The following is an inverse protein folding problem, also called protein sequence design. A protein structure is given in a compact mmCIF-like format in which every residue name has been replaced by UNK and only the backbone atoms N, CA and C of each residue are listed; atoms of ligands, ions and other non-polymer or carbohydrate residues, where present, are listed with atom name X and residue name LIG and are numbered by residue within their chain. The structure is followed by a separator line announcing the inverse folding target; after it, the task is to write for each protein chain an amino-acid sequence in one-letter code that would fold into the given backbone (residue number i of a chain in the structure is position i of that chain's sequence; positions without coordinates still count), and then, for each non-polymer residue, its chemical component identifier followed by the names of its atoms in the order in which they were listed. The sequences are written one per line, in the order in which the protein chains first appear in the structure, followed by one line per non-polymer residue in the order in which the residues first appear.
data_IF_357508413300
#
_entry.id   IF_357508413300
#
_cell.length_a   1.000
_cell.length_b   1.000
_cell.length_c   1.000
_cell.angle_alpha   90.00
_cell.angle_beta   90.00
_cell.angle_gamma   90.00
#
_symmetry.space_group_name_H-M   'P 1'
#
loop_
_entity.id
_entity.type
_entity.pdbx_description
1 polymer ?
#
# COMPACT_ATOMS: atom_id res chain seq x y z
N UNK A 1 11.47 -19.73 23.59
CA UNK A 1 11.86 -17.94 23.02
C UNK A 1 11.40 -18.22 21.35
N UNK A 2 10.39 -17.07 20.67
CA UNK A 2 10.18 -17.39 19.40
C UNK A 2 11.38 -17.03 18.61
N UNK A 3 11.44 -17.87 17.34
CA UNK A 3 12.29 -17.14 16.77
C UNK A 3 11.79 -16.24 15.65
N UNK A 4 12.47 -15.01 15.97
CA UNK A 4 12.21 -13.74 15.12
C UNK A 4 12.80 -13.57 14.14
N UNK A 5 13.79 -14.13 13.58
CA UNK A 5 14.52 -14.41 12.58
C UNK A 5 14.08 -14.16 11.17
N UNK A 6 12.05 -13.81 11.00
CA UNK A 6 11.74 -13.69 9.87
C UNK A 6 11.14 -12.47 9.83
N UNK A 7 11.04 -11.42 11.04
CA UNK A 7 10.34 -10.02 11.24
C UNK A 7 11.84 -9.28 10.40
N UNK A 8 11.26 -8.51 9.69
CA UNK A 8 12.21 -7.38 9.16
C UNK A 8 13.25 -7.08 10.31
N UNK A 9 14.53 -6.34 10.54
CA UNK A 9 15.28 -6.68 11.44
C UNK A 9 14.89 -5.38 12.67
N UNK A 10 14.19 -4.46 12.09
CA UNK A 10 13.42 -3.33 12.83
C UNK A 10 12.74 -3.69 14.02
N UNK A 11 11.65 -4.81 13.75
CA UNK A 11 10.55 -5.40 14.64
C UNK A 11 11.23 -6.43 15.14
N UNK A 12 12.27 -7.20 14.77
CA UNK A 12 13.22 -8.03 15.52
C UNK A 12 13.78 -7.61 17.04
N UNK A 13 14.05 -6.52 16.61
CA UNK A 13 14.47 -5.51 17.60
C UNK A 13 13.18 -4.62 18.87
N UNK A 14 12.07 -4.62 18.39
CA UNK A 14 10.74 -4.31 19.17
C UNK A 14 10.61 -5.17 19.97
N UNK A 15 10.72 -6.47 19.56
CA UNK A 15 10.10 -7.52 20.15
C UNK A 15 10.90 -8.00 21.13
N UNK A 16 12.41 -7.80 20.91
CA UNK A 16 13.15 -8.29 22.23
C UNK A 16 13.17 -7.11 23.25
N UNK A 17 12.48 -5.59 22.25
CA UNK A 17 13.28 -4.82 23.58
C UNK A 17 11.75 -4.66 24.84
N UNK A 18 11.87 -4.90 25.84
CA UNK A 18 11.09 -4.23 26.74
C UNK A 18 10.44 -3.30 26.80
N UNK A 19 11.17 -2.55 25.68
CA UNK A 19 9.62 -1.03 25.76
C UNK A 19 8.75 -1.11 25.04
N UNK A 20 7.85 -1.06 24.97
CA UNK A 20 6.68 -0.83 24.46
C UNK A 20 6.82 0.49 24.19
N UNK A 21 6.85 1.34 22.75
CA UNK A 21 6.91 3.20 22.34
C UNK A 21 5.41 3.03 22.37
N UNK A 22 4.74 4.39 23.08
CA UNK A 22 3.68 5.02 22.70
C UNK A 22 3.34 4.85 21.26
N UNK A 23 2.13 4.78 20.92
CA UNK A 23 1.64 5.01 19.49
C UNK A 23 1.67 6.30 19.26
N UNK A 24 2.08 6.86 18.40
CA UNK A 24 2.82 8.27 18.35
C UNK A 24 1.41 8.86 18.13
N UNK A 25 1.59 9.63 18.75
CA UNK A 25 0.15 10.93 18.36
C UNK A 25 -1.23 11.19 17.55
N UNK A 26 0.40 11.22 16.69
CA UNK A 26 -0.29 11.02 14.94
C UNK A 26 -0.43 10.06 14.52
N UNK A 27 -0.59 9.08 14.94
CA UNK A 27 -1.17 7.89 13.83
C UNK A 27 -2.19 7.69 14.25
N UNK A 28 -2.73 8.02 12.64
CA UNK A 28 -4.31 7.93 12.49
C UNK A 28 -4.98 7.12 11.63
N UNK A 29 -5.10 5.52 12.73
CA UNK A 29 -6.09 4.57 11.93
C UNK A 29 -7.26 4.91 11.07
N UNK A 30 -7.23 5.08 10.42
CA UNK A 30 -8.91 5.53 9.99
C UNK A 30 -9.58 3.92 9.73
N UNK A 31 -10.41 3.79 10.64
CA UNK A 31 -11.43 2.33 10.65
C UNK A 31 -12.28 3.17 9.50
N UNK A 32 -12.41 2.60 8.91
CA UNK A 32 -13.81 2.53 7.96
C UNK A 32 -15.03 2.41 9.01
N UNK A 33 -15.88 3.32 8.92
CA UNK A 33 -17.68 3.18 9.35
C UNK A 33 -18.06 1.93 9.50
N UNK A 34 -18.09 1.36 10.79
CA UNK A 34 -18.29 -0.29 10.63
C UNK A 34 -19.44 -1.06 9.91
N UNK A 35 -20.19 -0.06 9.28
CA UNK A 35 -21.52 -0.74 8.20
C UNK A 35 -21.25 -0.99 6.51
N UNK A 36 -19.93 -0.04 6.03
CA UNK A 36 -19.25 -0.09 4.52
C UNK A 36 -18.37 -1.48 4.23
N UNK A 37 -19.29 -2.73 3.90
CA UNK A 37 -18.33 -3.71 3.46
C UNK A 37 -17.42 -3.23 2.07
N UNK A 38 -16.14 -3.87 2.15
CA UNK A 38 -15.66 -3.32 1.24
C UNK A 38 -15.98 -3.16 -0.11
N UNK A 39 -17.03 -3.94 -0.36
CA UNK A 39 -18.03 -4.24 -1.67
C UNK A 39 -18.63 -3.28 -1.87
N UNK A 40 -19.01 -2.19 -0.81
CA UNK A 40 -19.55 -0.73 -0.84
C UNK A 40 -18.94 0.10 -1.19
N UNK A 41 -17.60 0.18 -0.82
CA UNK A 41 -16.75 1.30 -1.01
C UNK A 41 -16.15 1.09 -2.81
N UNK A 42 -16.23 -0.17 -2.81
CA UNK A 42 -15.63 -0.66 -4.11
C UNK A 42 -16.86 -0.36 -4.89
N UNK A 43 -18.02 -0.30 -4.66
CA UNK A 43 -19.43 -0.26 -5.68
C UNK A 43 -19.38 1.53 -5.59
N UNK A 44 -19.42 2.08 -4.63
CA UNK A 44 -19.35 3.96 -4.17
C UNK A 44 -18.39 4.27 -5.03
N UNK A 45 -17.17 3.61 -4.97
CA UNK A 45 -15.79 4.05 -5.49
C UNK A 45 -16.03 4.68 -7.00
N UNK A 46 -16.98 4.12 -7.40
CA UNK A 46 -17.28 4.61 -8.81
C UNK A 46 -17.91 6.10 -9.14
N UNK A 47 -18.05 6.76 -8.23
CA UNK A 47 -18.77 8.15 -8.42
C UNK A 47 -18.70 8.94 -7.22
N UNK A 48 -17.41 8.68 -6.18
CA UNK A 48 -17.02 9.50 -5.28
C UNK A 48 -15.27 9.43 -5.34
N UNK A 49 -14.35 10.37 -6.18
CA UNK A 49 -12.91 10.40 -6.08
C UNK A 49 -12.44 9.75 -4.94
N UNK A 50 -11.82 8.64 -5.34
CA UNK A 50 -11.51 7.08 -4.50
C UNK A 50 -10.29 7.83 -3.53
N UNK A 51 -9.54 8.80 -3.33
CA UNK A 51 -9.11 9.29 -2.01
C UNK A 51 -9.37 10.57 -1.75
N UNK A 52 -10.44 11.26 -1.17
CA UNK A 52 -10.26 12.70 -0.87
C UNK A 52 -9.09 13.31 0.10
N UNK A 53 -8.63 12.32 1.07
CA UNK A 53 -7.26 12.28 2.30
C UNK A 53 -5.97 12.60 1.29
N UNK A 54 -5.90 12.00 0.60
CA UNK A 54 -4.84 11.98 -0.38
C UNK A 54 -4.56 13.25 -1.11
N UNK A 55 -5.72 13.75 -1.68
CA UNK A 55 -5.73 14.94 -2.33
C UNK A 55 -5.45 16.14 -1.40
N UNK A 56 -6.01 15.68 -0.28
CA UNK A 56 -5.86 16.97 1.10
C UNK A 56 -4.61 17.12 1.77
N UNK A 57 -3.62 15.70 1.42
CA UNK A 57 -2.54 15.46 2.29
C UNK A 57 -1.72 16.51 1.35
N UNK A 58 -1.67 16.12 -0.12
CA UNK A 58 -1.09 16.81 -1.59
C UNK A 58 -1.28 18.22 -0.79
N UNK A 59 -2.56 18.71 -1.14
CA UNK A 59 -2.81 20.70 -0.89
C UNK A 59 -2.25 20.76 0.05
N UNK A 60 -2.06 20.02 1.13
CA UNK A 60 -1.17 20.71 2.52
C UNK A 60 0.09 20.87 2.45
N UNK A 61 1.05 19.73 1.82
CA UNK A 61 2.22 19.45 1.79
C UNK A 61 2.33 20.55 0.72
N UNK A 62 1.78 21.15 -0.25
CA UNK A 62 2.16 22.11 -1.30
C UNK A 62 1.76 24.01 -0.28
N UNK A 63 1.04 23.90 0.05
CA UNK A 63 1.00 25.27 0.71
C UNK A 63 2.06 25.28 1.93
N UNK A 64 2.81 24.37 2.35
CA UNK A 64 3.86 24.45 3.56
C UNK A 64 4.88 24.76 2.55
N UNK A 65 5.43 24.95 0.69
CA UNK A 65 5.96 25.00 0.12
C UNK A 65 6.00 26.31 -0.49
N UNK A 66 5.06 26.44 -0.45
CA UNK A 66 5.35 28.06 -1.13
C UNK A 66 5.73 29.49 -0.77
N UNK A 67 7.27 28.83 -0.39
CA UNK A 67 8.03 30.13 -0.72
C UNK A 67 8.53 30.47 -2.49
N UNK A 68 7.97 31.38 -3.12
CA UNK A 68 8.01 31.61 -4.42
C UNK A 68 9.03 31.73 -5.15
N UNK A 69 10.11 30.77 -5.03
CA UNK A 69 11.17 30.89 -6.27
C UNK A 69 10.49 30.46 -7.45
N UNK A 70 11.86 30.91 -8.53
CA UNK A 70 11.43 31.63 -9.65
C UNK A 70 11.10 30.26 -11.07
N UNK A 71 11.93 29.14 -10.28
CA UNK A 71 11.06 27.99 -11.16
C UNK A 71 10.04 27.35 -10.75
N UNK A 72 9.44 27.05 -11.95
CA UNK A 72 7.63 26.42 -11.59
C UNK A 72 8.45 25.00 -11.05
N UNK A 73 7.92 24.83 -10.03
CA UNK A 73 8.41 23.56 -9.63
C UNK A 73 7.83 22.73 -9.97
N UNK A 74 8.22 21.83 -10.72
CA UNK A 74 7.11 20.19 -10.54
C UNK A 74 7.13 19.50 -9.49
N UNK A 75 6.08 19.06 -9.15
CA UNK A 75 5.83 18.11 -7.99
C UNK A 75 5.92 16.87 -8.11
N UNK A 76 6.56 16.00 -7.75
CA UNK A 76 6.48 14.68 -7.93
C UNK A 76 5.90 13.80 -6.63
N UNK A 77 5.29 12.91 -6.62
CA UNK A 77 4.40 11.98 -5.87
C UNK A 77 5.02 10.64 -6.34
N UNK A 78 5.31 9.72 -5.29
CA UNK A 78 5.25 8.15 -4.97
C UNK A 78 4.02 7.83 -4.24
N UNK A 79 3.37 7.01 -5.14
CA UNK A 79 2.15 5.95 -4.52
C UNK A 79 2.38 4.48 -4.33
N UNK A 80 3.02 4.22 -3.69
CA UNK A 80 3.29 2.34 -3.71
C UNK A 80 1.71 1.39 -3.12
N UNK A 81 1.17 0.76 -3.58
CA UNK A 81 0.45 -0.46 -3.34
C UNK A 81 1.35 -1.83 -2.47
N UNK A 82 0.81 -1.94 -1.77
CA UNK A 82 1.17 -3.43 -0.90
C UNK A 82 -0.05 -4.18 -1.10
N UNK A 83 -0.45 -5.09 -1.50
CA UNK A 83 -1.08 -5.61 -1.96
C UNK A 83 -1.29 -7.33 -1.07
N UNK A 84 -2.11 -7.97 -0.61
CA UNK A 84 -2.23 -9.07 -0.02
C UNK A 84 -2.59 -10.37 -1.05
N UNK A 85 -1.76 -10.94 -1.88
CA UNK A 85 -1.81 -11.80 -2.99
C UNK A 85 -2.18 -13.31 -2.47
N UNK A 86 -2.47 -13.75 -1.52
CA UNK A 86 -3.10 -15.07 -0.56
C UNK A 86 -4.63 -15.36 -1.53
N UNK A 87 -4.75 -16.42 -1.80
CA UNK A 87 -5.85 -17.34 -1.49
C UNK A 87 -7.38 -16.72 -1.36
N UNK A 88 -7.34 -15.85 -0.29
CA UNK A 88 -8.69 -15.30 0.46
C UNK A 88 -8.77 -14.34 -0.73
N UNK A 89 -8.03 -13.11 -1.34
CA UNK A 89 -7.80 -12.26 -1.87
C UNK A 89 -8.47 -12.63 -3.58
N UNK A 90 -8.79 -13.56 -3.22
CA UNK A 90 -8.52 -14.25 -5.34
C UNK A 90 -10.26 -13.57 -5.80
N UNK A 91 -11.15 -14.01 -5.13
CA UNK A 91 -12.78 -12.65 -5.42
C UNK A 91 -12.72 -11.75 -5.59
N UNK A 92 -11.82 -10.94 -4.60
CA UNK A 92 -11.42 -9.41 -4.80
C UNK A 92 -10.28 -8.86 -5.63
N UNK A 93 -9.44 -9.61 -6.03
CA UNK A 93 -8.26 -9.17 -7.32
C UNK A 93 -9.02 -8.50 -8.63
N UNK A 94 -10.58 -9.35 -9.34
CA UNK A 94 -10.40 -8.64 -10.56
C UNK A 94 -11.08 -7.08 -10.10
N UNK A 95 -12.02 -6.70 -9.16
CA UNK A 95 -12.37 -5.87 -8.79
C UNK A 95 -11.22 -4.77 -8.25
N UNK A 96 -10.13 -5.18 -7.44
CA UNK A 96 -8.71 -3.98 -6.60
C UNK A 96 -8.22 -3.62 -8.14
N UNK A 97 -7.85 -4.74 -9.71
CA UNK A 97 -7.06 -4.30 -10.84
C UNK A 97 -8.10 -2.69 -11.23
N UNK A 98 -9.24 -2.90 -11.26
CA UNK A 98 -9.97 -2.02 -12.17
C UNK A 98 -10.48 -0.80 -11.07
N UNK A 99 -10.44 -0.86 -9.96
CA UNK A 99 -10.26 0.50 -8.68
C UNK A 99 -8.98 1.08 -8.95
N UNK A 100 -7.70 0.10 -9.09
CA UNK A 100 -6.12 0.90 -8.95
C UNK A 100 -6.04 1.89 -9.97
N UNK A 101 -6.36 0.83 -11.23
CA UNK A 101 -6.48 1.68 -12.44
C UNK A 101 -7.45 2.99 -12.00
N UNK A 102 -8.62 2.91 -11.67
CA UNK A 102 -9.94 4.31 -11.48
C UNK A 102 -8.96 4.85 -10.57
N UNK A 103 -8.54 4.55 -9.76
CA UNK A 103 -7.56 5.66 -8.69
C UNK A 103 -6.35 6.39 -9.31
N UNK A 104 -5.64 6.20 -9.83
CA UNK A 104 -4.59 6.20 -10.80
C UNK A 104 -5.21 7.45 -11.50
N UNK A 105 -5.95 6.94 -12.26
CA UNK A 105 -6.57 7.70 -13.58
C UNK A 105 -6.95 9.10 -13.07
N UNK A 106 -7.94 8.72 -11.73
CA UNK A 106 -8.71 9.99 -11.17
C UNK A 106 -8.04 10.78 -10.29
N UNK A 107 -6.50 10.31 -9.95
CA UNK A 107 -5.49 11.42 -9.44
C UNK A 107 -5.05 12.26 -10.29
N UNK A 108 -4.75 11.77 -11.60
CA UNK A 108 -3.89 12.60 -12.70
C UNK A 108 -4.88 13.98 -13.38
N UNK A 109 -6.16 13.08 -13.44
CA UNK A 109 -7.43 14.07 -13.33
C UNK A 109 -7.81 15.32 -12.37
N UNK A 110 -7.81 14.91 -11.23
CA UNK A 110 -7.84 15.95 -10.00
C UNK A 110 -6.48 16.68 -9.93
N UNK A 111 -5.76 16.44 -10.01
CA UNK A 111 -4.40 16.83 -9.70
C UNK A 111 -3.90 18.23 -11.26
N UNK A 112 -4.67 17.15 -12.27
CA UNK A 112 -4.56 18.52 -13.46
C UNK A 112 -5.73 19.76 -13.44
N UNK A 113 -7.15 19.78 -12.50
CA UNK A 113 -8.01 20.58 -12.50
C UNK A 113 -7.53 21.13 -11.60
N UNK A 114 -7.02 20.99 -10.24
CA UNK A 114 -6.77 21.56 -9.05
C UNK A 114 -5.57 22.15 -8.92
N UNK A 115 -4.53 21.74 -9.90
CA UNK A 115 -3.41 22.67 -10.32
C UNK A 115 -2.84 23.42 -11.20
N UNK A 116 -3.81 22.99 -12.31
CA UNK A 116 -3.83 24.01 -13.04
C UNK A 116 -2.02 23.81 -14.41
N UNK A 117 -1.36 24.65 -14.15
CA UNK A 117 0.00 24.59 -15.04
C UNK A 117 0.99 23.79 -13.86
N UNK A 118 0.90 23.70 -12.97
CA UNK A 118 1.40 23.20 -12.54
C UNK A 118 2.01 21.63 -13.41
N UNK A 119 2.96 21.26 -13.12
CA UNK A 119 3.10 19.62 -13.72
C UNK A 119 3.79 18.65 -12.09
N UNK A 120 2.37 18.00 -12.32
CA UNK A 120 2.45 17.41 -11.03
C UNK A 120 2.66 16.07 -11.85
N UNK A 121 3.74 14.81 -11.47
CA UNK A 121 3.96 13.75 -11.95
C UNK A 121 3.68 12.87 -11.03
N UNK A 122 3.16 11.73 -11.43
CA UNK A 122 2.17 10.61 -10.28
C UNK A 122 3.19 9.76 -10.85
N UNK A 123 3.87 8.84 -9.68
CA UNK A 123 4.66 7.50 -10.01
C UNK A 123 3.78 5.87 -9.01
N UNK A 124 3.83 4.82 -9.89
CA UNK A 124 3.31 3.91 -8.75
C UNK A 124 4.21 2.61 -9.22
N UNK A 125 3.83 2.25 -7.99
CA UNK A 125 4.43 1.09 -7.80
C UNK A 125 3.38 -0.23 -7.53
N UNK A 126 4.07 -1.33 -7.45
CA UNK A 126 3.06 -2.60 -6.97
C UNK A 126 3.92 -3.52 -6.00
N UNK A 127 3.51 -3.80 -4.96
CA UNK A 127 4.25 -5.08 -4.23
C UNK A 127 2.96 -5.88 -4.14
N UNK A 128 3.14 -7.52 -4.60
CA UNK A 128 2.47 -8.41 -3.83
C UNK A 128 3.28 -9.26 -2.90
N UNK A 129 2.15 -9.43 -1.79
CA UNK A 129 2.87 -10.25 -0.49
C UNK A 129 2.09 -11.25 -0.38
N UNK A 130 2.43 -11.99 0.36
CA UNK A 130 1.65 -13.36 0.69
C UNK A 130 2.24 -13.52 1.96
N UNK A 131 2.23 -15.09 2.66
CA UNK A 131 2.65 -15.49 3.99
C UNK A 131 4.33 -16.21 3.80
N UNK A 132 4.81 -15.65 4.69
CA UNK A 132 6.01 -15.93 4.84
C UNK A 132 7.04 -17.15 3.90
N UNK A 133 5.67 -18.74 4.66
CA UNK A 133 5.89 -19.93 3.80
C UNK A 133 6.16 -19.89 2.72
N UNK A 134 5.50 -19.26 1.99
CA UNK A 134 5.15 -18.75 0.38
C UNK A 134 6.12 -18.32 -0.60
N UNK A 135 7.09 -17.72 -0.09
CA UNK A 135 8.27 -16.87 -0.63
C UNK A 135 9.32 -18.61 -0.60
N UNK A 136 8.92 -18.99 -2.10
CA UNK A 136 9.91 -20.03 -2.46
C UNK A 136 11.03 -18.92 -2.76
N UNK A 137 12.17 -19.15 -1.98
CA UNK A 137 13.87 -18.34 -3.17
C UNK A 137 13.09 -17.04 -3.30
N UNK A 138 12.71 -16.15 -2.70
CA UNK A 138 12.86 -14.42 -3.13
C UNK A 138 11.42 -14.21 -3.98
N UNK A 139 10.30 -15.31 -3.85
CA UNK A 139 9.21 -14.99 -5.21
C UNK A 139 8.41 -14.09 -4.86
N UNK A 140 8.72 -12.47 -4.64
CA UNK A 140 7.98 -11.72 -4.36
C UNK A 140 7.75 -10.70 -6.07
N UNK A 141 6.49 -10.44 -5.55
CA UNK A 141 5.75 -9.70 -7.05
C UNK A 141 5.86 -8.57 -7.14
N UNK A 142 6.82 -7.88 -7.26
CA UNK A 142 7.24 -6.65 -7.74
C UNK A 142 7.50 -5.90 -8.98
N UNK A 143 7.24 -4.73 -8.66
CA UNK A 143 6.62 -3.86 -9.42
C UNK A 143 7.11 -2.22 -9.38
N UNK A 144 8.38 -2.02 -9.63
CA UNK A 144 8.87 -0.54 -9.32
C UNK A 144 8.17 0.27 -10.16
N UNK A 145 8.64 1.98 -9.46
CA UNK A 145 7.78 2.78 -9.89
C UNK A 145 7.57 3.35 -11.54
N UNK A 146 6.36 3.42 -11.87
CA UNK A 146 6.35 3.61 -13.20
C UNK A 146 5.74 4.98 -13.27
N UNK A 147 5.81 6.02 -14.18
CA UNK A 147 4.41 7.06 -14.89
C UNK A 147 3.44 6.67 -15.51
N UNK A 148 3.80 5.57 -16.61
CA UNK A 148 2.67 5.40 -17.55
C UNK A 148 1.42 4.04 -17.09
N UNK A 149 0.55 4.71 -16.89
CA UNK A 149 -0.42 3.45 -16.64
C UNK A 149 -0.77 2.60 -17.65
N UNK A 150 -0.51 2.95 -18.59
CA UNK A 150 -0.49 1.62 -19.57
C UNK A 150 0.63 0.44 -19.00
N UNK A 151 1.82 0.74 -18.86
CA UNK A 151 2.80 -0.56 -18.23
C UNK A 151 2.03 -0.79 -16.36
N UNK A 152 1.61 -0.12 -15.97
CA UNK A 152 0.79 -0.70 -14.69
C UNK A 152 -0.20 -1.10 -14.99
N UNK A 153 -1.44 -1.35 -16.49
CA UNK A 153 -2.29 -1.80 -16.70
C UNK A 153 -2.04 -3.28 -17.38
N UNK A 154 -0.80 -2.97 -17.56
CA UNK A 154 -0.14 -4.32 -18.35
C UNK A 154 0.21 -5.47 -17.04
N UNK A 155 0.89 -4.86 -16.32
CA UNK A 155 1.46 -5.66 -15.17
C UNK A 155 0.04 -6.55 -14.38
N UNK A 156 -1.02 -5.45 -14.01
CA UNK A 156 -1.95 -5.55 -13.31
C UNK A 156 -2.66 -6.69 -13.51
N UNK A 157 -2.53 -6.97 -15.46
CA UNK A 157 -3.33 -8.29 -16.03
C UNK A 157 -2.36 -9.38 -16.39
N UNK A 158 -1.04 -9.32 -15.49
CA UNK A 158 0.06 -10.14 -15.89
C UNK A 158 -0.13 -11.33 -15.41
N UNK A 159 0.26 -12.47 -15.46
CA UNK A 159 0.51 -13.84 -14.52
C UNK A 159 0.80 -13.40 -13.13
N UNK A 160 2.10 -12.95 -13.38
CA UNK A 160 2.31 -12.20 -11.75
C UNK A 160 1.79 -11.88 -10.75
N UNK A 161 0.64 -11.04 -10.90
CA UNK A 161 -0.26 -10.32 -10.38
C UNK A 161 -1.95 -11.40 -10.16
N UNK A 162 -1.14 -12.28 -9.39
CA UNK A 162 -2.26 -13.63 -9.18
C UNK A 162 -2.56 -13.68 -7.69
N UNK A 163 -3.87 -13.91 -7.12
CA UNK A 163 -3.99 -14.66 -5.85
C UNK A 163 -3.38 -16.05 -5.90
N UNK A 164 -2.89 -16.94 -4.95
CA UNK A 164 -2.47 -17.95 -4.51
C UNK A 164 -1.97 -18.04 -3.32
N UNK A 165 -1.93 -19.61 -2.63
CA UNK A 165 -1.83 -19.88 -1.30
C UNK A 165 -2.47 -19.33 -0.16
N UNK A 166 -2.17 -19.29 1.16
CA UNK A 166 -2.28 -19.35 2.30
C UNK A 166 -2.83 -20.62 2.78
N UNK A 167 -2.51 -20.72 4.24
CA UNK A 167 -2.11 -21.92 5.09
C UNK A 167 -2.84 -21.55 6.63
N UNK A 168 -2.16 -20.19 7.18
CA UNK A 168 -3.25 -20.10 8.33
C UNK A 168 -3.24 -18.75 7.59
N UNK A 169 -4.40 -17.68 8.88
CA UNK A 169 -4.77 -16.99 8.90
C UNK A 169 -4.32 -15.41 8.84
N UNK A 170 -2.84 -15.49 9.46
CA UNK A 170 -2.01 -14.18 9.32
C UNK A 170 -1.06 -14.37 8.13
N UNK A 171 -1.01 -13.21 7.87
CA UNK A 171 0.24 -12.97 6.75
C UNK A 171 1.47 -12.33 6.74
N UNK A 172 2.07 -12.62 5.96
CA UNK A 172 3.40 -11.46 5.93
C UNK A 172 3.47 -10.44 5.69
N UNK A 173 2.56 -9.36 6.09
CA UNK A 173 2.37 -8.07 5.69
C UNK A 173 3.49 -6.74 6.24
N UNK A 174 4.05 -7.53 7.39
CA UNK A 174 5.50 -6.95 8.30
C UNK A 174 6.24 -6.85 7.09
N UNK A 175 6.86 -7.69 6.32
CA UNK A 175 7.73 -8.52 5.35
C UNK A 175 7.56 -7.70 3.83
N UNK A 176 6.01 -7.89 3.77
CA UNK A 176 5.68 -7.04 2.74
C UNK A 176 5.82 -5.32 2.68
N UNK A 177 5.49 -4.64 3.92
CA UNK A 177 5.84 -3.33 3.92
C UNK A 177 7.66 -3.46 3.90
N UNK A 178 8.26 -4.29 4.76
CA UNK A 178 9.77 -4.07 4.53
C UNK A 178 10.54 -3.83 3.05
N UNK A 179 9.97 -4.90 2.25
CA UNK A 179 10.24 -5.10 0.91
C UNK A 179 9.63 -3.60 0.11
N UNK A 180 8.09 -2.86 0.29
CA UNK A 180 8.28 -1.92 -0.39
C UNK A 180 8.45 -0.49 -0.23
N UNK A 181 9.43 -0.69 1.05
CA UNK A 181 10.61 0.66 1.37
C UNK A 181 11.83 0.05 0.30
N UNK A 182 12.16 -0.56 0.18
CA UNK A 182 13.25 -0.89 -1.30
C UNK A 182 13.09 -0.41 -2.65
N UNK A 183 11.55 -0.37 -2.87
CA UNK A 183 11.40 0.46 -4.37
C UNK A 183 11.84 1.57 -4.49
N UNK A 184 12.04 2.25 -5.66
CA UNK A 184 12.89 3.18 -6.04
C UNK A 184 11.92 4.92 -5.81
N UNK A 185 11.88 4.66 -4.53
CA UNK A 185 11.63 5.42 -4.12
C UNK A 185 12.15 7.21 -3.78
N UNK A 186 11.63 8.20 -4.74
CA UNK A 186 12.24 9.38 -5.19
C UNK A 186 11.77 10.68 -4.64
N UNK A 187 10.53 10.95 -4.61
CA UNK A 187 9.51 12.01 -4.13
C UNK A 187 9.22 12.42 -3.34
N UNK A 188 9.19 13.25 -2.78
CA UNK A 188 9.05 14.17 -1.19
C UNK A 188 7.72 13.48 -0.98
N UNK A 189 6.81 13.02 -1.37
CA UNK A 189 5.37 13.13 -1.08
C UNK A 189 5.64 11.52 -1.35
N UNK A 190 5.28 10.35 -0.38
CA UNK A 190 5.31 9.10 -0.62
C UNK A 190 4.39 8.64 0.21
N UNK A 191 3.69 7.74 -0.53
CA UNK A 191 2.59 6.75 -0.06
C UNK A 191 2.60 5.53 0.01
N UNK A 192 2.09 4.55 0.83
CA UNK A 192 2.09 3.37 0.36
C UNK A 192 0.28 3.09 1.38
N UNK A 193 -0.18 2.23 0.44
CA UNK A 193 -1.58 1.89 0.62
C UNK A 193 -1.39 0.18 0.05
N UNK A 194 -1.65 0.34 1.46
CA UNK A 194 -2.09 -1.17 2.24
C UNK A 194 -3.24 -1.62 2.21
N UNK A 195 -3.42 -2.92 1.19
CA UNK A 195 -4.54 -3.38 1.44
C UNK A 195 -4.58 -5.45 1.38
N UNK A 196 -5.02 -5.64 2.14
CA UNK A 196 -5.02 -7.19 3.19
C UNK A 196 -6.62 -7.08 3.45
N UNK A 197 -6.85 -8.38 3.73
CA UNK A 197 -8.37 -9.06 4.40
C UNK A 197 -7.78 -10.15 5.45
N UNK A 198 -6.58 -10.68 5.71
CA UNK A 198 -5.94 -11.10 7.03
C UNK A 198 -5.12 -10.57 7.69
N UNK A 199 -5.23 -10.44 9.10
CA UNK A 199 -4.07 -10.05 10.15
C UNK A 199 -2.29 -10.21 9.63
N UNK A 200 -1.90 -9.04 10.60
CA UNK A 200 -0.27 -9.74 10.34
C UNK A 200 -0.06 -11.01 11.44
N UNK A 201 0.95 -11.31 11.23
CA UNK A 201 1.66 -12.27 12.32
C UNK A 201 1.87 -11.49 13.44
N UNK A 202 1.89 -11.93 14.68
CA UNK A 202 2.63 -11.93 16.03
C UNK A 202 1.38 -10.65 16.54
N UNK A 203 0.10 -10.52 16.18
CA UNK A 203 -0.61 -9.28 16.97
C UNK A 203 -2.03 -9.70 17.52
N UNK A 204 -1.82 -11.69 17.11
CA UNK A 204 -2.97 -12.41 17.78
C UNK A 204 -2.89 -13.57 18.49
N UNK A 205 -2.90 -13.82 19.85
CA UNK A 205 -2.99 -14.79 20.45
C UNK A 205 -4.34 -15.63 20.14
N UNK A 206 -3.76 -17.00 19.90
CA UNK A 206 -5.18 -18.12 20.05
C UNK A 206 -5.95 -18.06 18.63
N UNK A 207 -6.26 -17.42 17.31
CA UNK A 207 -6.52 -17.66 16.17
C UNK A 207 -5.31 -18.54 15.34
N UNK A 208 -5.16 -19.57 15.31
CA UNK A 208 -4.55 -20.18 13.64
C UNK A 208 -3.20 -19.90 13.51
N UNK A 209 -2.59 -19.09 14.28
CA UNK A 209 -1.25 -18.14 13.99
C UNK A 209 -0.44 -19.12 13.99
N UNK A 210 0.76 -19.80 13.17
CA UNK A 210 1.78 -21.13 12.63
C UNK A 210 2.67 -20.00 13.16
N UNK A 211 2.61 -18.99 13.05
CA UNK A 211 4.23 -18.53 13.49
C UNK A 211 4.88 -18.97 14.55
N UNK A 212 3.94 -19.11 15.42
CA UNK A 212 4.13 -19.50 16.95
C UNK A 212 4.44 -21.19 17.39
N UNK A 213 4.05 -21.76 16.59
CA UNK A 213 4.10 -23.56 16.66
C UNK A 213 5.68 -24.20 16.46
#
# INVERSE_FOLDING_TARGET
AVSCSYLPNAFQSFFSSSHIPRAPENLRLHKPDSNESTKQIITEGRQNVAFPHLSKMLQTERELRIERGPDAGSLTVDIGFAIDLTGSMKPVLPNLRAQILSITEGIESLLAKQFGEATIKTRYSILGYRDYAEYDNGDWVHFDFVEDLQTLRKFLNSKEFEARGGDDLAEDVLGGLDEATKFAWESRARFVILVCDAPAHGLHKGLEDKFNQ
#
